data_IF_694233355716
#
_entry.id   IF_694233355716
#
_cell.length_a   1.000
_cell.length_b   1.000
_cell.length_c   1.000
_cell.angle_alpha   90.00
_cell.angle_beta   90.00
_cell.angle_gamma   90.00
#
_symmetry.space_group_name_H-M   'P 1'
#
loop_
_entity.id
_entity.type
_entity.pdbx_description
1 polymer ?
#
# COMPACT_ATOMS: atom_id res chain seq x y z
N UNK A 1 0.11 7.54 10.11
CA UNK A 1 1.60 7.43 9.37
C UNK A 1 2.14 8.85 9.93
N UNK A 2 3.62 8.37 10.16
CA UNK A 2 4.62 8.43 10.41
C UNK A 2 5.45 10.55 9.72
N UNK A 3 4.91 11.35 10.31
CA UNK A 3 4.94 12.74 9.40
C UNK A 3 4.22 12.70 8.65
N UNK A 4 2.82 12.42 8.14
CA UNK A 4 2.02 12.11 7.25
C UNK A 4 1.45 13.54 6.78
N UNK A 5 1.65 13.67 5.09
CA UNK A 5 1.37 14.72 4.73
C UNK A 5 0.04 14.52 3.30
N UNK A 6 -0.78 14.77 3.30
CA UNK A 6 -2.32 14.65 2.04
C UNK A 6 -1.71 15.75 1.23
N UNK A 7 -2.03 15.39 -0.10
CA UNK A 7 -2.29 16.28 -1.59
C UNK A 7 -3.25 15.56 -2.51
N UNK A 8 -3.84 16.86 -2.29
CA UNK A 8 -5.13 16.96 -3.48
C UNK A 8 -4.87 17.76 -4.69
N UNK A 9 -4.82 17.97 -5.63
CA UNK A 9 -3.62 18.86 -6.76
C UNK A 9 -2.90 19.83 -5.76
N UNK A 10 -3.50 21.44 -5.27
CA UNK A 10 -2.95 22.41 -5.00
C UNK A 10 -2.94 22.12 -3.36
N UNK A 11 -3.86 21.77 -2.93
CA UNK A 11 -4.22 21.64 -1.56
C UNK A 11 -3.35 20.80 -0.79
N UNK A 12 -2.57 20.62 0.59
CA UNK A 12 -1.69 19.65 1.44
C UNK A 12 -1.82 20.63 2.47
N UNK A 13 -2.27 19.65 3.12
CA UNK A 13 -2.31 19.46 5.06
C UNK A 13 -1.64 18.28 5.57
N UNK A 14 -1.12 18.43 7.05
CA UNK A 14 -0.57 17.44 7.96
C UNK A 14 -1.73 16.66 8.06
N UNK A 15 -1.79 14.83 7.81
CA UNK A 15 -2.53 14.07 8.04
C UNK A 15 -2.27 12.76 7.73
N UNK A 16 -2.85 11.95 8.88
CA UNK A 16 -2.75 10.59 8.10
C UNK A 16 -3.88 10.22 7.33
N UNK A 17 -4.19 8.69 7.01
CA UNK A 17 -5.20 8.26 5.86
C UNK A 17 -6.29 8.39 6.69
N UNK A 18 -7.30 8.62 5.81
CA UNK A 18 -8.77 8.57 6.07
C UNK A 18 -8.94 9.63 7.47
N UNK A 19 -8.54 10.92 7.45
CA UNK A 19 -8.93 11.90 8.19
C UNK A 19 -8.47 12.14 9.53
N UNK A 20 -7.68 10.35 9.77
CA UNK A 20 -6.51 10.33 11.21
C UNK A 20 -5.31 11.59 11.11
N UNK A 21 -5.31 11.93 12.47
CA UNK A 21 -4.37 12.93 12.74
C UNK A 21 -2.71 11.95 12.37
N UNK A 22 -1.53 13.24 12.06
CA UNK A 22 -0.57 12.36 11.70
C UNK A 22 0.64 12.31 12.86
N UNK A 23 1.46 11.59 13.29
CA UNK A 23 2.57 11.35 14.00
C UNK A 23 3.70 12.17 14.04
N UNK A 24 3.57 13.51 13.64
CA UNK A 24 4.70 14.58 13.35
C UNK A 24 5.64 15.00 14.44
N UNK A 25 5.21 14.79 15.42
CA UNK A 25 6.08 14.60 17.09
C UNK A 25 7.21 13.80 17.14
N UNK A 26 6.50 12.79 16.91
CA UNK A 26 7.20 11.18 16.95
C UNK A 26 8.36 11.02 15.75
N UNK A 27 7.79 11.97 14.69
CA UNK A 27 8.86 11.91 13.82
C UNK A 27 10.16 13.17 14.09
N UNK A 28 9.97 14.27 14.57
CA UNK A 28 10.58 15.03 15.31
C UNK A 28 11.22 14.59 16.75
N UNK A 29 11.31 13.71 17.10
CA UNK A 29 11.57 13.16 18.38
C UNK A 29 12.45 11.89 18.03
N UNK A 30 12.41 10.95 16.52
CA UNK A 30 13.23 10.35 16.16
C UNK A 30 14.28 10.71 15.33
N UNK A 31 13.95 12.07 14.55
CA UNK A 31 15.18 12.66 14.39
C UNK A 31 16.20 13.60 15.49
N UNK A 32 15.30 13.97 16.47
CA UNK A 32 16.12 14.66 17.52
C UNK A 32 17.32 13.34 18.30
N UNK A 33 16.97 12.13 17.71
CA UNK A 33 17.77 11.33 18.57
C UNK A 33 19.12 10.88 17.27
N UNK A 34 18.92 11.53 16.20
CA UNK A 34 19.62 11.08 15.35
C UNK A 34 19.53 9.72 14.42
N UNK A 35 17.98 9.47 14.52
CA UNK A 35 17.41 8.43 13.30
C UNK A 35 17.47 8.50 12.09
N UNK A 36 18.29 8.28 11.17
CA UNK A 36 18.25 8.81 9.39
C UNK A 36 16.84 8.20 8.97
N UNK A 37 15.79 9.47 8.80
CA UNK A 37 14.52 9.54 8.05
C UNK A 37 14.71 9.28 6.73
N UNK A 38 13.87 8.53 6.03
CA UNK A 38 13.83 8.76 4.36
C UNK A 38 12.27 9.50 4.22
N UNK A 39 11.72 10.02 3.43
CA UNK A 39 10.28 10.11 3.11
C UNK A 39 9.82 9.53 1.66
N UNK A 40 9.06 8.71 1.98
CA UNK A 40 8.27 8.09 0.75
C UNK A 40 6.83 8.81 0.34
N UNK A 41 5.99 8.24 -0.31
CA UNK A 41 4.64 8.61 -0.68
C UNK A 41 3.57 7.40 -0.82
N UNK A 42 2.72 7.28 -0.49
CA UNK A 42 1.43 5.95 -0.97
C UNK A 42 0.32 7.04 -1.68
N UNK A 43 -0.91 6.53 -2.45
CA UNK A 43 -2.03 7.10 -2.51
C UNK A 43 -3.25 5.63 -2.16
N UNK A 44 -4.36 6.97 -2.89
CA UNK A 44 -5.81 5.74 -2.37
C UNK A 44 -6.57 6.52 -3.71
N UNK A 45 -7.15 6.07 -3.94
CA UNK A 45 -8.15 6.72 -4.83
C UNK A 45 -9.79 7.07 -4.42
N UNK A 46 -10.46 7.40 -5.12
CA UNK A 46 -11.83 7.96 -4.30
C UNK A 46 -12.64 7.07 -4.17
N UNK A 47 -13.61 7.27 -3.16
CA UNK A 47 -14.97 6.41 -3.29
C UNK A 47 -15.64 7.16 -3.66
N UNK A 48 -16.68 5.74 -3.92
CA UNK A 48 -18.03 6.22 -4.81
C UNK A 48 -19.51 5.97 -3.79
N UNK A 49 -20.63 6.39 -3.76
CA UNK A 49 -21.61 6.01 -3.61
C UNK A 49 -21.95 4.77 -4.36
N UNK A 50 -22.07 3.10 -3.70
CA UNK A 50 -22.81 1.90 -4.06
C UNK A 50 -23.82 2.62 -5.06
N UNK A 51 -24.77 3.28 -4.49
CA UNK A 51 -26.22 3.73 -5.20
C UNK A 51 -26.02 4.29 -6.79
N UNK A 52 -24.93 5.67 -6.77
CA UNK A 52 -24.79 6.01 -8.08
C UNK A 52 -23.51 5.20 -9.11
N UNK A 53 -23.12 3.88 -9.02
CA UNK A 53 -22.73 3.21 -9.55
C UNK A 53 -23.20 2.05 -10.65
N UNK A 54 -23.42 2.36 -12.22
CA UNK A 54 -24.28 1.86 -12.90
C UNK A 54 -23.63 0.05 -13.23
N UNK A 55 -23.47 -0.64 -12.23
CA UNK A 55 -23.68 -2.24 -12.50
C UNK A 55 -23.86 -3.19 -13.75
N UNK A 56 -24.96 -2.32 -14.53
CA UNK A 56 -25.27 -3.15 -15.48
C UNK A 56 -24.21 -3.11 -16.82
N UNK A 57 -23.29 -1.81 -16.27
CA UNK A 57 -22.22 -2.01 -17.80
C UNK A 57 -21.23 -2.12 -17.44
N UNK A 58 -21.09 -3.04 -16.02
CA UNK A 58 -19.70 -3.39 -15.82
C UNK A 58 -19.89 -4.95 -15.72
N UNK A 59 -18.79 -5.71 -15.60
CA UNK A 59 -18.56 -7.37 -15.57
C UNK A 59 -18.49 -7.82 -14.34
N UNK A 60 -19.10 -8.45 -13.73
CA UNK A 60 -19.28 -8.75 -12.77
C UNK A 60 -17.85 -9.79 -12.31
N UNK A 61 -17.45 -10.02 -11.23
CA UNK A 61 -16.16 -10.55 -10.64
C UNK A 61 -16.89 -11.44 -9.24
N UNK A 62 -17.30 -12.65 -9.42
CA UNK A 62 -17.32 -13.52 -8.39
C UNK A 62 -16.17 -13.91 -7.40
N UNK A 63 -16.33 -14.34 -6.28
CA UNK A 63 -15.61 -14.82 -5.67
C UNK A 63 -15.38 -16.66 -5.99
N UNK A 64 -14.13 -17.31 -5.62
CA UNK A 64 -14.27 -18.53 -6.02
C UNK A 64 -15.50 -19.24 -5.57
N UNK A 65 -15.95 -20.49 -6.00
CA UNK A 65 -16.57 -21.56 -6.45
C UNK A 65 -16.28 -22.25 -5.22
N UNK A 66 -15.05 -22.85 -5.28
CA UNK A 66 -14.69 -23.42 -4.19
C UNK A 66 -13.62 -22.91 -3.29
N UNK A 67 -13.75 -22.33 -2.29
CA UNK A 67 -13.07 -21.63 -1.16
C UNK A 67 -12.67 -22.26 -0.22
N UNK A 68 -10.88 -22.46 -0.60
CA UNK A 68 -10.45 -22.33 0.21
C UNK A 68 -9.78 -21.77 1.20
N UNK A 69 -9.81 -21.71 2.83
CA UNK A 69 -9.80 -21.54 3.55
C UNK A 69 -8.38 -20.82 3.80
N UNK A 70 -7.98 -19.33 4.12
CA UNK A 70 -6.55 -18.99 3.99
C UNK A 70 -5.90 -19.86 5.67
N UNK A 71 -6.57 -20.24 6.77
CA UNK A 71 -6.22 -20.93 8.37
C UNK A 71 -5.78 -22.56 7.67
N UNK A 72 -5.18 -22.81 7.84
CA UNK A 72 -4.69 -24.25 7.93
C UNK A 72 -5.37 -25.33 9.44
N UNK A 73 -6.19 -24.21 10.21
CA UNK A 73 -6.30 -24.83 11.83
C UNK A 73 -7.58 -24.70 11.45
N UNK A 74 -8.39 -23.47 10.96
CA UNK A 74 -9.76 -23.08 11.40
C UNK A 74 -11.18 -24.19 10.55
N UNK A 75 -11.79 -24.95 11.09
CA UNK A 75 -13.08 -25.28 10.49
C UNK A 75 -14.14 -24.00 10.33
N UNK A 76 -13.96 -23.24 9.60
CA UNK A 76 -15.16 -22.70 9.28
C UNK A 76 -15.66 -22.88 7.73
N UNK A 77 -17.17 -22.66 7.70
CA UNK A 77 -17.49 -22.08 6.55
C UNK A 77 -17.35 -21.26 6.20
N UNK A 78 -16.57 -20.85 5.09
CA UNK A 78 -16.84 -19.75 4.27
C UNK A 78 -17.49 -19.47 3.06
N UNK A 79 -17.78 -18.48 3.22
CA UNK A 79 -18.96 -17.89 2.22
C UNK A 79 -19.02 -16.78 1.49
N UNK A 80 -18.81 -16.44 -0.12
CA UNK A 80 -18.79 -15.00 -0.44
C UNK A 80 -19.89 -14.16 -0.24
N UNK A 81 -19.42 -13.02 0.20
CA UNK A 81 -20.72 -12.50 0.49
C UNK A 81 -20.84 -10.81 -0.02
N UNK A 82 -19.64 -10.65 -0.98
CA UNK A 82 -19.35 -9.66 -2.12
C UNK A 82 -19.52 -9.64 -3.22
N UNK A 83 -19.52 -9.17 -4.02
CA UNK A 83 -18.79 -8.97 -5.36
C UNK A 83 -18.06 -7.81 -6.21
N UNK A 84 -17.25 -7.73 -6.50
CA UNK A 84 -16.37 -6.45 -6.96
C UNK A 84 -17.01 -6.45 -8.73
N UNK A 85 -16.60 -5.73 -9.35
CA UNK A 85 -17.09 -5.34 -10.47
C UNK A 85 -15.72 -4.80 -11.22
N UNK A 86 -15.38 -5.15 -12.81
CA UNK A 86 -14.14 -4.33 -13.37
C UNK A 86 -14.74 -3.97 -14.29
N UNK A 87 -13.86 -2.66 -14.71
CA UNK A 87 -14.24 -1.73 -15.60
C UNK A 87 -12.92 -1.13 -16.15
N UNK A 88 -12.87 0.28 -17.63
CA UNK A 88 -11.58 0.27 -17.85
C UNK A 88 -11.83 1.84 -18.11
N UNK A 89 -10.66 2.11 -18.44
CA UNK A 89 -10.32 3.87 -18.43
C UNK A 89 -10.56 3.95 -19.88
N UNK A 90 -10.46 4.96 -20.58
CA UNK A 90 -10.56 4.93 -22.05
C UNK A 90 -9.92 6.17 -22.74
N UNK A 91 -9.77 6.56 -23.73
CA UNK A 91 -9.00 7.67 -24.96
C UNK A 91 -9.86 9.51 -24.20
N UNK A 92 -10.79 8.86 -23.62
CA UNK A 92 -11.48 10.56 -22.76
C UNK A 92 -10.98 10.22 -21.45
N UNK A 93 -10.71 9.77 -20.73
CA UNK A 93 -9.98 9.47 -19.45
C UNK A 93 -8.49 9.61 -19.46
N UNK A 94 -7.81 9.21 -20.53
CA UNK A 94 -6.54 9.75 -21.03
C UNK A 94 -6.62 10.89 -21.04
N UNK A 95 -7.21 11.65 -21.98
CA UNK A 95 -6.98 12.99 -22.48
C UNK A 95 -7.42 14.13 -21.39
N UNK A 96 -8.59 13.92 -20.56
CA UNK A 96 -8.73 14.49 -19.73
C UNK A 96 -7.75 14.71 -18.26
N UNK A 97 -7.07 13.59 -18.19
CA UNK A 97 -5.67 13.30 -17.07
C UNK A 97 -4.43 14.34 -17.82
N UNK A 98 -3.82 13.96 -18.86
CA UNK A 98 -2.78 14.36 -19.68
C UNK A 98 -2.98 15.75 -20.34
N UNK A 99 -4.11 16.65 -19.96
CA UNK A 99 -4.38 17.98 -20.06
C UNK A 99 -4.32 18.92 -18.89
N UNK A 100 -4.54 18.08 -17.43
CA UNK A 100 -4.15 18.47 -16.36
C UNK A 100 -2.56 17.72 -15.36
N UNK A 101 -1.98 17.09 -16.04
CA UNK A 101 -0.86 16.72 -15.89
C UNK A 101 -0.30 17.59 -14.55
N UNK A 102 0.20 18.84 -15.13
CA UNK A 102 0.51 20.23 -14.50
C UNK A 102 0.08 20.92 -13.70
N UNK A 103 -1.30 20.19 -12.72
CA UNK A 103 -2.00 20.11 -11.83
C UNK A 103 -1.81 19.26 -10.49
N UNK A 104 -0.88 18.14 -11.00
CA UNK A 104 -0.83 17.08 -9.94
C UNK A 104 0.42 17.70 -9.45
N UNK A 105 0.51 17.12 -8.14
CA UNK A 105 1.07 17.64 -6.59
C UNK A 105 2.69 16.50 -8.12
N UNK A 106 2.16 15.65 -7.94
CA UNK A 106 3.33 14.46 -8.81
C UNK A 106 4.53 15.00 -9.66
N UNK A 107 3.61 16.07 -10.42
CA UNK A 107 4.57 16.15 -11.33
C UNK A 107 5.23 17.59 -11.84
N UNK A 108 4.20 17.95 -10.82
CA UNK A 108 4.53 19.62 -10.12
C UNK A 108 5.92 19.55 -9.32
N UNK A 109 6.06 18.93 -8.85
CA UNK A 109 7.55 18.63 -8.03
C UNK A 109 7.14 18.78 -6.91
N UNK A 110 5.75 19.09 -6.39
CA UNK A 110 5.52 19.49 -5.03
C UNK A 110 5.86 18.03 -4.01
N UNK A 111 5.73 16.85 -4.34
CA UNK A 111 6.05 15.80 -3.89
C UNK A 111 7.05 15.50 -3.68
N UNK A 112 7.86 15.35 -2.44
CA UNK A 112 9.27 15.10 -2.48
C UNK A 112 9.15 13.62 -2.62
N UNK A 113 8.27 12.75 -1.79
CA UNK A 113 8.78 11.15 -1.37
C UNK A 113 8.58 9.95 -2.79
N UNK A 114 9.59 9.40 -2.91
CA UNK A 114 9.30 8.70 -3.95
C UNK A 114 8.20 7.25 -3.43
N UNK A 115 7.24 7.02 -4.69
CA UNK A 115 6.02 6.39 -4.63
C UNK A 115 6.47 4.71 -4.71
N UNK A 116 5.46 4.02 -4.66
CA UNK A 116 5.60 2.50 -4.54
C UNK A 116 5.55 2.01 -6.13
N UNK A 117 6.83 1.44 -6.48
CA UNK A 117 7.13 0.72 -7.85
C UNK A 117 5.95 -0.13 -8.48
N UNK A 118 5.27 -0.74 -7.59
CA UNK A 118 4.13 -2.08 -7.91
C UNK A 118 2.00 -1.32 -7.73
N UNK A 119 2.27 0.20 -6.80
CA UNK A 119 0.93 0.49 -6.94
C UNK A 119 1.08 2.34 -7.54
N UNK A 120 1.64 2.71 -8.81
CA UNK A 120 1.62 3.93 -9.70
C UNK A 120 0.26 4.66 -9.42
N UNK A 121 0.00 5.79 -9.34
CA UNK A 121 -1.08 6.72 -9.61
C UNK A 121 -1.62 6.24 -10.95
N UNK A 122 -2.74 6.68 -11.35
CA UNK A 122 -3.27 6.79 -12.62
C UNK A 122 -2.62 7.11 -13.61
N UNK A 123 -2.01 8.84 -12.91
CA UNK A 123 -1.53 9.85 -13.56
C UNK A 123 0.08 9.16 -14.12
N UNK A 124 0.44 8.56 -13.47
CA UNK A 124 1.64 7.67 -13.72
C UNK A 124 1.77 6.87 -14.53
N UNK A 125 0.08 6.08 -14.49
CA UNK A 125 0.13 4.42 -15.34
C UNK A 125 0.03 5.15 -17.11
N UNK A 126 -0.75 6.18 -16.78
CA UNK A 126 -0.94 6.51 -18.55
C UNK A 126 0.24 7.37 -19.06
N UNK A 127 1.49 7.78 -18.05
CA UNK A 127 2.91 8.34 -19.06
C UNK A 127 3.56 7.54 -18.83
N UNK A 128 3.44 6.58 -17.86
CA UNK A 128 4.38 5.34 -17.90
C UNK A 128 4.11 4.17 -18.87
N UNK A 129 2.99 3.93 -19.14
CA UNK A 129 2.35 3.11 -20.15
C UNK A 129 1.33 3.91 -21.45
N UNK A 130 1.91 4.70 -22.33
CA UNK A 130 1.43 5.55 -22.63
C UNK A 130 0.58 4.74 -24.09
N UNK A 131 1.37 3.85 -24.03
CA UNK A 131 1.36 2.59 -25.49
C UNK A 131 -0.21 1.89 -25.37
N UNK A 132 -0.50 1.78 -24.01
CA UNK A 132 -1.68 0.98 -23.51
C UNK A 132 -2.98 2.23 -23.47
N UNK A 133 -3.93 1.15 -24.51
CA UNK A 133 -5.46 1.89 -24.70
C UNK A 133 -6.34 2.31 -23.71
N UNK A 134 -6.01 0.88 -21.98
CA UNK A 134 -6.97 1.10 -20.99
C UNK A 134 -6.27 0.49 -20.31
N UNK A 135 -6.92 1.03 -18.68
CA UNK A 135 -6.26 0.40 -17.59
C UNK A 135 -7.31 -0.42 -17.34
N UNK A 136 -7.41 -1.24 -16.90
CA UNK A 136 -8.29 -2.05 -15.37
C UNK A 136 -8.22 -1.85 -14.28
N UNK A 137 -9.63 -1.36 -14.07
CA UNK A 137 -9.89 -0.59 -12.46
C UNK A 137 -10.93 -1.71 -11.41
N UNK A 138 -10.87 -1.95 -10.52
CA UNK A 138 -11.64 -2.82 -9.53
C UNK A 138 -12.69 -1.90 -9.20
N UNK A 139 -14.16 -2.21 -8.85
CA UNK A 139 -14.97 -1.45 -8.26
C UNK A 139 -15.44 -2.22 -6.96
N UNK A 140 -14.96 -1.99 -5.37
CA UNK A 140 -14.83 -3.07 -4.47
C UNK A 140 -15.53 -2.30 -3.26
N UNK A 141 -16.74 -3.31 -2.72
CA UNK A 141 -16.84 -2.53 -1.86
C UNK A 141 -15.97 -2.31 -0.62
N UNK A 142 -16.44 -1.56 0.11
CA UNK A 142 -15.63 -1.09 1.62
C UNK A 142 -15.80 -1.91 2.42
N UNK A 143 -17.00 -2.55 2.60
CA UNK A 143 -17.50 -3.54 3.72
C UNK A 143 -19.06 -3.87 2.95
N UNK A 144 -19.27 -4.61 4.36
CA UNK A 144 -20.88 -5.07 4.02
C UNK A 144 -21.94 -4.22 4.46
N UNK A 145 -21.70 -3.49 5.26
CA UNK A 145 -23.22 -2.51 5.75
C UNK A 145 -22.25 -0.58 5.24
N UNK A 146 -21.51 -0.93 4.59
CA UNK A 146 -21.19 1.03 3.91
C UNK A 146 -21.42 0.69 2.49
N UNK A 147 -22.17 2.12 1.98
CA UNK A 147 -22.30 2.39 0.79
C UNK A 147 -21.11 2.65 0.12
N UNK A 148 -19.61 2.99 0.72
CA UNK A 148 -18.82 3.18 0.00
C UNK A 148 -17.89 2.19 -1.00
N UNK A 149 -18.02 2.05 -2.38
CA UNK A 149 -16.70 1.94 -3.10
C UNK A 149 -15.74 1.76 -3.50
N UNK A 150 -14.49 1.36 -3.22
CA UNK A 150 -13.10 1.90 -3.57
C UNK A 150 -12.82 1.35 -5.11
N UNK A 151 -12.45 2.44 -5.79
CA UNK A 151 -11.78 2.05 -6.58
C UNK A 151 -10.85 2.31 -7.63
N UNK A 152 -9.90 0.46 -6.89
CA UNK A 152 -9.07 -0.11 -7.26
C UNK A 152 -8.46 0.32 -8.44
N UNK A 153 -7.09 0.58 -8.84
CA UNK A 153 -5.94 1.26 -9.93
C UNK A 153 -6.74 2.26 -10.40
N UNK A 154 -7.26 3.61 -9.37
CA UNK A 154 -8.00 5.37 -9.49
C UNK A 154 -6.72 5.96 -8.46
N UNK A 155 -6.20 5.60 -8.19
CA UNK A 155 -5.25 6.24 -6.91
C UNK A 155 -4.82 7.51 -7.82
N UNK A 156 -4.73 8.81 -7.35
CA UNK A 156 -4.61 9.74 -7.74
C UNK A 156 -4.42 11.20 -7.04
N UNK A 157 -3.63 11.78 -7.52
CA UNK A 157 -3.36 13.37 -6.11
C UNK A 157 -3.75 14.75 -7.31
N UNK A 158 -4.22 14.30 -8.46
CA UNK A 158 -5.21 15.17 -9.06
C UNK A 158 -5.94 16.08 -8.55
N UNK A 159 -6.63 17.32 -8.29
CA UNK A 159 -7.26 18.13 -7.86
C UNK A 159 -9.14 17.50 -8.06
N UNK A 160 -9.93 17.88 -6.94
CA UNK A 160 -11.05 17.20 -7.13
C UNK A 160 -12.10 17.15 -8.54
N UNK A 161 -11.75 18.58 -8.82
CA UNK A 161 -12.63 19.02 -10.03
C UNK A 161 -12.29 18.22 -11.50
N UNK A 162 -11.00 17.48 -11.42
CA UNK A 162 -10.28 16.92 -12.60
C UNK A 162 -10.65 15.30 -11.71
N UNK A 163 -10.52 15.05 -10.89
CA UNK A 163 -10.84 13.51 -10.62
C UNK A 163 -12.40 13.77 -10.57
N UNK A 164 -13.26 14.01 -10.85
CA UNK A 164 -14.73 13.80 -11.30
C UNK A 164 -14.60 14.02 -12.69
N UNK A 165 -14.14 14.78 -13.40
CA UNK A 165 -14.10 14.37 -14.52
C UNK A 165 -13.85 13.38 -15.37
N UNK A 166 -12.88 12.92 -15.27
CA UNK A 166 -12.16 11.71 -15.27
C UNK A 166 -12.45 10.44 -15.14
N UNK A 167 -13.79 10.49 -13.76
CA UNK A 167 -14.49 9.58 -13.31
C UNK A 167 -15.33 9.13 -14.24
N UNK A 168 -16.08 10.32 -14.31
CA UNK A 168 -17.29 10.53 -15.25
C UNK A 168 -17.11 9.97 -17.25
N UNK A 169 -15.54 10.17 -17.25
CA UNK A 169 -15.75 9.43 -18.54
C UNK A 169 -15.30 7.71 -18.66
N UNK A 170 -15.40 7.01 -17.11
CA UNK A 170 -15.58 5.49 -16.83
C UNK A 170 -16.28 4.70 -17.35
N UNK A 171 -16.88 3.98 -17.77
CA UNK A 171 -17.61 3.27 -17.87
C UNK A 171 -18.54 2.64 -16.56
N UNK A 172 -20.15 2.81 -16.21
CA UNK A 172 -20.55 2.36 -15.09
C UNK A 172 -20.29 3.61 -14.07
N UNK A 173 -19.49 4.81 -14.49
CA UNK A 173 -18.75 5.93 -13.35
C UNK A 173 -19.40 7.31 -13.69
N UNK A 174 -20.06 7.09 -15.10
CA UNK A 174 -20.67 8.54 -15.61
C UNK A 174 -21.64 9.56 -14.93
N UNK A 175 -22.32 8.92 -13.70
CA UNK A 175 -22.96 9.66 -13.26
C UNK A 175 -22.92 9.43 -11.42
N UNK A 176 -21.23 8.70 -10.78
CA UNK A 176 -20.83 8.42 -9.81
C UNK A 176 -21.11 9.73 -8.54
N UNK A 177 -21.40 9.57 -7.68
CA UNK A 177 -21.21 10.73 -6.50
C UNK A 177 -20.55 9.92 -5.40
N UNK A 178 -19.04 11.19 -5.46
CA UNK A 178 -18.00 10.71 -4.57
C UNK A 178 -17.81 10.92 -3.33
N UNK A 179 -17.97 10.04 -2.87
CA UNK A 179 -18.33 10.14 -1.31
C UNK A 179 -16.68 10.75 -0.66
N UNK A 180 -15.63 10.31 -0.98
CA UNK A 180 -14.54 10.66 -0.83
C UNK A 180 -13.35 10.87 -2.09
N UNK A 181 -12.20 12.20 -2.04
CA UNK A 181 -11.90 12.01 -2.99
C UNK A 181 -10.58 11.34 -3.38
N UNK A 182 -9.97 11.10 -4.38
CA UNK A 182 -8.73 10.79 -4.26
C UNK A 182 -7.44 11.38 -3.73
N UNK A 183 -6.40 10.67 -2.79
CA UNK A 183 -4.68 11.31 -2.77
C UNK A 183 -4.14 10.99 -2.73
N UNK A 184 -2.76 11.79 -3.10
CA UNK A 184 -1.50 11.11 -2.35
C UNK A 184 -1.32 11.48 -0.33
N UNK A 185 -0.58 10.77 -0.65
CA UNK A 185 0.00 10.90 0.93
C UNK A 185 1.34 10.78 1.22
N UNK A 186 2.24 11.52 1.57
CA UNK A 186 3.68 11.43 2.34
C UNK A 186 3.71 11.25 3.35
N UNK A 187 4.89 10.19 3.65
CA UNK A 187 5.02 9.82 5.11
C UNK A 187 6.53 9.65 5.21
N UNK A 188 6.90 9.82 6.50
CA UNK A 188 8.30 9.24 7.21
C UNK A 188 8.18 7.67 7.53
N UNK A 189 9.88 7.05 7.12
CA UNK A 189 10.27 5.79 7.21
C UNK A 189 11.52 6.15 7.85
N UNK A 190 11.75 4.90 8.35
CA UNK A 190 13.52 4.76 9.30
C UNK A 190 14.08 4.68 7.96
N UNK A 191 15.47 4.70 7.96
CA UNK A 191 16.47 3.69 6.91
C UNK A 191 16.59 2.79 7.87
N UNK A 192 16.27 1.20 7.29
CA UNK A 192 15.97 0.33 7.47
C UNK A 192 17.53 -0.68 8.00
N UNK A 193 18.41 0.13 7.15
CA UNK A 193 20.24 0.19 7.40
C UNK A 193 20.68 0.03 8.52
N UNK A 194 19.57 0.95 9.44
CA UNK A 194 19.62 1.08 11.08
C UNK A 194 19.28 -0.18 12.06
N UNK A 195 18.82 -0.79 11.27
CA UNK A 195 18.53 -2.48 12.25
C UNK A 195 18.90 -3.26 12.03
N UNK A 196 19.46 -4.39 13.01
CA UNK A 196 19.91 -5.51 13.14
C UNK A 196 18.77 -6.58 12.37
N UNK A 197 19.31 -7.59 12.32
CA UNK A 197 17.97 -8.80 11.84
C UNK A 197 17.14 -9.13 12.55
N UNK A 198 17.47 -8.86 13.82
CA UNK A 198 16.38 -9.12 14.84
C UNK A 198 15.16 -7.95 15.29
N UNK A 199 15.73 -6.81 13.76
CA UNK A 199 15.13 -5.63 13.56
C UNK A 199 15.19 -4.84 15.11
N UNK A 200 15.30 -4.95 15.68
CA UNK A 200 15.94 -4.08 17.00
C UNK A 200 16.74 -2.72 16.18
N UNK A 201 17.10 -1.72 16.74
CA UNK A 201 18.11 -0.71 16.67
C UNK A 201 19.28 -1.39 16.73
N UNK A 202 19.89 -0.72 15.94
CA UNK A 202 21.99 -1.19 16.10
C UNK A 202 22.25 -0.06 17.74
N UNK A 203 21.74 1.11 17.68
CA UNK A 203 22.56 1.81 18.47
C UNK A 203 21.52 2.49 19.83
N UNK A 204 19.96 1.69 19.58
CA UNK A 204 19.22 2.53 20.73
C UNK A 204 18.79 0.74 21.03
N UNK A 205 19.35 0.64 22.53
CA UNK A 205 18.88 -1.24 22.99
C UNK A 205 17.55 -1.12 23.42
N UNK A 206 17.09 -2.21 23.21
CA UNK A 206 14.95 -2.30 23.59
C UNK A 206 14.36 -1.64 22.40
N UNK A 207 14.80 -0.78 21.36
CA UNK A 207 14.11 -0.19 20.66
C UNK A 207 13.98 -1.10 19.02
N UNK A 208 12.82 -1.23 18.44
CA UNK A 208 12.38 -2.15 17.48
C UNK A 208 11.46 -1.26 16.84
N UNK A 209 11.80 -1.55 14.97
CA UNK A 209 11.06 -1.49 14.16
C UNK A 209 10.55 -2.27 13.73
N UNK A 210 9.07 -1.99 12.51
CA UNK A 210 8.49 -2.81 12.24
C UNK A 210 7.60 -2.19 11.20
N UNK A 211 7.03 -3.23 9.86
CA UNK A 211 6.30 -2.30 9.28
C UNK A 211 6.73 -1.71 8.12
N UNK A 212 5.93 -0.20 7.62
CA UNK A 212 5.56 1.12 7.28
C UNK A 212 6.75 1.72 7.65
N UNK A 213 6.64 1.67 9.01
CA UNK A 213 7.77 2.90 9.76
C UNK A 213 9.69 2.04 9.38
N UNK A 214 9.58 1.01 9.00
CA UNK A 214 11.41 0.28 8.29
C UNK A 214 10.79 0.25 6.66
N UNK A 215 10.35 1.24 6.06
CA UNK A 215 10.54 1.60 4.55
C UNK A 215 9.72 0.45 3.71
N UNK A 216 8.96 -0.28 4.11
CA UNK A 216 8.05 -1.89 3.27
C UNK A 216 6.93 -0.68 3.37
N UNK A 217 6.40 -1.29 2.10
CA UNK A 217 5.27 -1.17 1.72
C UNK A 217 4.37 -2.79 1.82
N UNK A 218 3.20 -3.16 2.24
CA UNK A 218 2.13 -4.15 2.43
C UNK A 218 1.69 -5.04 3.66
N UNK A 219 0.76 -5.61 3.44
CA UNK A 219 0.21 -5.56 4.99
C UNK A 219 1.02 -6.50 5.46
N UNK A 220 0.77 -7.84 5.09
CA UNK A 220 1.85 -9.04 4.87
C UNK A 220 3.36 -8.55 5.42
N UNK A 221 3.68 -7.47 4.75
CA UNK A 221 5.11 -7.39 5.47
C UNK A 221 5.60 -6.49 6.68
N UNK A 222 4.27 -6.29 6.97
CA UNK A 222 3.94 -5.26 8.29
C UNK A 222 3.95 -6.48 9.17
N UNK A 223 2.77 -7.26 9.12
CA UNK A 223 2.54 -8.62 9.69
C UNK A 223 3.88 -9.32 10.26
N UNK A 224 4.32 -9.50 9.37
CA UNK A 224 5.79 -9.94 9.43
C UNK A 224 6.47 -9.85 10.01
N UNK A 225 7.26 -8.57 9.96
CA UNK A 225 7.60 -7.77 10.32
C UNK A 225 7.72 -7.46 12.34
N UNK A 226 6.10 -6.90 12.33
CA UNK A 226 5.69 -7.03 13.54
C UNK A 226 5.34 -8.43 14.84
N UNK A 227 5.17 -9.44 13.90
CA UNK A 227 5.59 -10.58 14.95
C UNK A 227 7.26 -11.26 15.27
N UNK A 228 8.13 -10.85 14.83
CA UNK A 228 9.88 -10.42 14.53
C UNK A 228 9.95 -9.79 15.48
N UNK A 229 10.07 -8.70 15.26
CA UNK A 229 9.94 -7.69 16.17
C UNK A 229 9.65 -7.65 17.41
N UNK A 230 7.74 -8.27 17.73
CA UNK A 230 7.46 -8.39 19.06
C UNK A 230 8.10 -9.50 19.65
N UNK A 231 8.13 -10.73 18.90
CA UNK A 231 9.31 -11.80 19.51
C UNK A 231 10.38 -11.83 20.35
N UNK A 232 11.10 -10.75 18.90
CA UNK A 232 12.95 -10.47 19.88
C UNK A 232 12.63 -9.37 21.18
N UNK A 233 11.65 -8.76 20.87
CA UNK A 233 11.26 -8.00 22.31
C UNK A 233 11.28 -8.48 23.59
N UNK A 234 10.28 -10.06 23.21
CA UNK A 234 10.02 -10.50 24.59
C UNK A 234 11.14 -11.42 24.67
N UNK A 235 12.24 -11.79 23.96
CA UNK A 235 12.91 -13.25 24.00
C UNK A 235 14.46 -12.14 24.89
N UNK A 236 14.21 -10.74 24.51
CA UNK A 236 15.55 -9.85 24.85
C UNK A 236 14.80 -9.49 26.00
N UNK A 237 13.85 -9.31 26.77
CA UNK A 237 13.37 -9.07 28.52
C UNK A 237 13.70 -10.61 28.87
N UNK A 238 13.21 -11.69 28.51
CA UNK A 238 13.40 -13.26 28.85
C UNK A 238 15.14 -13.32 29.14
N UNK A 239 15.98 -12.30 28.92
CA UNK A 239 17.32 -12.85 28.59
C UNK A 239 18.02 -14.05 27.62
N UNK A 240 16.89 -14.15 26.61
CA UNK A 240 17.04 -15.64 25.31
C UNK A 240 17.82 -14.29 24.85
N UNK A 241 18.17 -15.86 23.57
CA UNK A 241 18.78 -15.22 22.38
C UNK A 241 17.79 -14.48 21.34
N UNK A 242 18.29 -14.20 20.69
CA UNK A 242 17.00 -13.34 19.36
C UNK A 242 16.81 -14.45 18.47
N UNK A 243 15.99 -14.33 18.05
CA UNK A 243 15.16 -15.26 16.54
C UNK A 243 15.65 -14.32 15.39
N UNK A 244 16.08 -15.20 14.71
CA UNK A 244 17.07 -14.31 13.21
C UNK A 244 16.66 -15.61 12.49
N UNK A 245 15.72 -15.12 11.39
CA UNK A 245 15.30 -15.83 10.25
C UNK A 245 16.29 -15.74 8.88
N UNK A 246 16.82 -16.98 8.46
CA UNK A 246 17.56 -16.49 7.53
C UNK A 246 16.55 -16.59 5.95
N UNK A 247 17.46 -16.29 4.65
CA UNK A 247 16.52 -16.26 3.60
C UNK A 247 16.15 -17.74 2.91
N UNK A 248 17.00 -18.35 3.18
CA UNK A 248 16.35 -20.25 2.26
C UNK A 248 14.87 -20.84 3.57
N UNK A 249 15.12 -20.00 4.82
CA UNK A 249 14.26 -21.05 5.65
C UNK A 249 12.79 -20.15 5.01
N UNK A 250 13.05 -18.86 5.14
CA UNK A 250 11.35 -18.04 4.42
C UNK A 250 11.47 -16.85 3.91
N UNK A 251 10.72 -16.79 3.45
CA UNK A 251 10.39 -15.50 2.22
C UNK A 251 10.39 -13.90 3.77
N UNK A 252 10.10 -14.38 4.89
CA UNK A 252 10.21 -13.40 5.91
C UNK A 252 11.53 -13.40 6.60
N UNK A 253 12.79 -14.18 6.57
CA UNK A 253 13.91 -14.02 6.28
C UNK A 253 14.28 -13.35 5.42
N UNK A 254 14.24 -13.61 4.27
CA UNK A 254 14.27 -12.59 2.78
C UNK A 254 14.13 -11.23 3.24
N UNK A 255 12.44 -10.79 3.35
CA UNK A 255 12.40 -9.73 3.98
C UNK A 255 13.46 -8.80 4.85
N UNK A 256 13.27 -9.49 6.01
CA UNK A 256 14.37 -8.85 6.89
C UNK A 256 15.89 -8.55 5.86
N UNK A 257 16.35 -9.48 5.97
CA UNK A 257 18.01 -9.64 5.30
C UNK A 257 17.94 -8.50 4.57
N UNK A 258 16.84 -8.39 3.21
CA UNK A 258 16.88 -7.16 2.34
C UNK A 258 16.98 -6.06 2.83
N UNK A 259 16.28 -5.47 4.17
CA UNK A 259 15.98 -4.58 4.29
C UNK A 259 16.94 -4.30 5.29
N UNK A 260 17.86 -4.50 6.28
CA UNK A 260 18.69 -4.28 6.45
C UNK A 260 20.21 -4.65 6.33
N UNK A 261 20.22 -5.10 4.92
CA UNK A 261 21.38 -5.15 4.43
C UNK A 261 21.82 -4.23 2.80
N UNK A 262 20.68 -4.18 2.21
CA UNK A 262 20.49 -3.29 1.31
C UNK A 262 19.76 -2.28 0.99
N UNK A 263 19.00 -2.10 2.00
CA UNK A 263 18.06 -0.85 2.61
C UNK A 263 16.93 -0.64 1.50
N UNK A 264 16.50 0.20 1.25
CA UNK A 264 15.32 0.94 0.24
C UNK A 264 15.40 1.70 0.07
N UNK A 265 15.52 1.99 -1.41
CA UNK A 265 15.37 3.24 -1.78
C UNK A 265 13.65 3.77 -2.83
N UNK A 266 12.88 2.97 -2.49
CA UNK A 266 11.26 3.06 -2.76
C UNK A 266 10.94 1.99 -1.49
N UNK A 267 9.31 2.39 -1.25
CA UNK A 267 8.59 1.47 -0.41
C UNK A 267 8.87 -0.24 -0.75
N UNK A 268 9.51 -0.92 0.04
CA UNK A 268 9.90 -2.18 -0.50
C UNK A 268 8.70 -2.97 -0.49
N UNK A 269 8.38 -3.85 -1.26
CA UNK A 269 7.47 -5.15 -1.32
C UNK A 269 8.28 -6.29 -1.33
N UNK A 270 7.61 -6.97 -0.54
CA UNK A 270 8.24 -8.74 -1.27
C UNK A 270 7.65 -9.38 -2.45
N UNK A 271 8.53 -9.81 -3.13
CA UNK A 271 8.44 -10.58 -4.59
C UNK A 271 8.83 -12.05 -4.50
N UNK A 272 8.48 -12.98 -4.91
CA UNK A 272 9.03 -14.31 -4.95
C UNK A 272 10.69 -13.93 -5.99
N UNK A 273 10.70 -13.00 -7.14
CA UNK A 273 12.25 -13.00 -7.58
C UNK A 273 13.12 -12.71 -6.57
N UNK A 274 12.93 -12.25 -5.32
CA UNK A 274 13.49 -11.66 -4.27
C UNK A 274 14.54 -13.12 -3.77
N UNK A 275 14.06 -14.05 -3.47
CA UNK A 275 14.40 -15.27 -2.77
C UNK A 275 15.19 -15.99 -4.36
N UNK A 276 16.41 -16.12 -3.74
CA UNK A 276 17.12 -16.97 -4.03
C UNK A 276 16.55 -18.69 -3.88
N UNK A 277 15.76 -18.50 -2.94
CA UNK A 277 15.29 -19.87 -2.50
C UNK A 277 14.27 -20.03 -2.98
N UNK A 278 13.36 -19.51 -4.11
CA UNK A 278 11.65 -19.60 -4.52
C UNK A 278 11.68 -21.24 -5.20
N UNK A 279 12.21 -22.26 -5.42
CA UNK A 279 12.06 -23.35 -6.01
C UNK A 279 12.07 -23.96 -4.72
N UNK A 280 12.37 -23.81 -3.13
CA UNK A 280 12.10 -23.97 -1.97
C UNK A 280 11.09 -23.60 -1.55
N UNK A 281 10.59 -22.06 -1.56
CA UNK A 281 9.83 -21.56 -0.54
C UNK A 281 8.65 -21.20 -1.23
N UNK A 282 7.56 -22.22 -1.40
CA UNK A 282 6.51 -22.42 -2.51
C UNK A 282 5.29 -22.13 -1.36
N UNK A 283 3.96 -21.88 -2.19
CA UNK A 283 2.83 -21.76 -1.49
C UNK A 283 2.32 -23.27 -0.99
N UNK A 284 2.82 -24.17 -2.02
CA UNK A 284 2.09 -25.67 -2.04
C UNK A 284 3.14 -26.46 -0.67
N UNK A 285 3.88 -25.88 -0.26
CA UNK A 285 4.09 -26.33 1.10
C UNK A 285 4.76 -25.70 2.24
N UNK A 286 3.52 -24.67 2.58
CA UNK A 286 4.03 -23.57 3.04
C UNK A 286 4.01 -24.36 4.61
N UNK A 287 2.61 -24.93 4.69
CA UNK A 287 1.84 -25.33 5.85
C UNK A 287 3.20 -26.66 6.57
N UNK A 288 4.20 -26.83 6.05
CA UNK A 288 4.67 -27.90 6.26
C UNK A 288 6.17 -27.25 7.18
N UNK A 289 6.35 -25.80 6.69
CA UNK A 289 7.63 -24.76 6.82
C UNK A 289 6.48 -23.77 8.05
N UNK A 290 5.81 -23.98 8.40
CA UNK A 290 5.56 -23.16 9.51
C UNK A 290 5.29 -24.13 10.50
#
# INVERSE_FOLDING_TARGET
FLGGRVYIGDVSYESGPDGMFPATELSKSLKALGLPLRRFKTGTPARVNRRSVDTEKLEPQFGDEDIVPFSFTGKYEVKNKSECYVTYTGEETKKVILSNLHRSPLFSGKIDGVGPRYCPSIEDKIVRFSEKERHQIFIEPCGAETLEMYLQGLSSSLPEDVQLKFLHTIPGLEHCEVMRTAYAIEYDCIDPLALKRSLEFIDFDGLFGAGQFNGSSGYEEAAAQGLVAGINAALKVLGKPALELDRAGSYIGTLIDDLVTKGCSDPYRMMTSRSEYRLLLRQDNADRRL
#
